data_IF_479095033492
#
_entry.id   IF_479095033492
#
_cell.length_a   1.000
_cell.length_b   1.000
_cell.length_c   1.000
_cell.angle_alpha   90.00
_cell.angle_beta   90.00
_cell.angle_gamma   90.00
#
_symmetry.space_group_name_H-M   'P 1'
#
loop_
_entity.id
_entity.type
_entity.pdbx_description
1 polymer ?
#
# COMPACT_ATOMS: atom_id res chain seq x y z
N UNK A 1 -45.60 -8.45 -3.98
CA UNK A 1 -44.48 -8.86 -4.65
C UNK A 1 -43.97 -7.58 -4.38
N UNK A 2 -42.34 -7.38 -3.99
CA UNK A 2 -41.72 -6.25 -4.04
C UNK A 2 -40.91 -6.56 -5.16
N UNK A 3 -41.23 -4.67 -5.76
CA UNK A 3 -40.81 -4.49 -6.81
C UNK A 3 -39.50 -4.78 -7.01
N UNK A 4 -38.96 -4.63 -7.57
CA UNK A 4 -37.47 -4.67 -8.06
C UNK A 4 -36.67 -2.80 -9.00
N UNK A 5 -36.83 -2.19 -7.73
CA UNK A 5 -35.99 -1.11 -7.75
C UNK A 5 -34.88 -1.20 -9.18
N UNK A 6 -35.06 -0.02 -9.80
CA UNK A 6 -34.13 -0.02 -11.05
C UNK A 6 -33.07 0.71 -10.57
N UNK A 7 -31.69 0.56 -11.52
CA UNK A 7 -30.26 1.31 -11.05
C UNK A 7 -30.38 2.81 -10.69
N UNK A 8 -31.49 3.82 -11.38
CA UNK A 8 -31.35 5.47 -11.31
C UNK A 8 -32.47 5.23 -10.33
N UNK A 9 -33.23 4.59 -9.54
CA UNK A 9 -34.19 4.79 -8.19
C UNK A 9 -33.11 3.96 -7.38
N UNK A 10 -31.81 3.46 -7.41
CA UNK A 10 -31.09 2.89 -6.76
C UNK A 10 -30.76 4.44 -6.19
N UNK A 11 -29.56 4.73 -7.43
CA UNK A 11 -28.81 6.22 -7.26
C UNK A 11 -29.67 7.25 -6.23
N UNK A 12 -30.84 7.27 -6.74
CA UNK A 12 -31.59 8.34 -5.64
C UNK A 12 -31.38 7.99 -4.47
N UNK A 13 -31.34 7.12 -3.82
CA UNK A 13 -31.05 6.90 -2.37
C UNK A 13 -29.45 6.34 -2.32
N UNK A 14 -29.20 6.41 -2.66
CA UNK A 14 -27.61 5.88 -2.51
C UNK A 14 -26.97 6.77 -1.96
N UNK A 15 -26.51 6.18 -0.86
CA UNK A 15 -24.94 7.29 -0.12
C UNK A 15 -23.88 7.31 -0.76
N UNK A 16 -24.18 7.84 -1.99
CA UNK A 16 -22.81 7.60 -2.63
C UNK A 16 -21.20 8.07 -2.00
N UNK A 17 -21.09 8.60 -0.90
CA UNK A 17 -20.06 9.01 -0.05
C UNK A 17 -20.32 8.65 1.66
N UNK A 18 -19.83 8.28 1.99
CA UNK A 18 -19.34 8.33 3.54
C UNK A 18 -19.87 9.51 4.26
N UNK A 19 -20.98 9.94 5.23
CA UNK A 19 -21.27 10.98 5.79
C UNK A 19 -20.22 11.60 6.67
N UNK A 20 -20.03 12.73 7.34
CA UNK A 20 -18.34 13.44 7.63
C UNK A 20 -18.92 12.90 9.33
N UNK A 21 -19.56 11.80 10.01
CA UNK A 21 -20.05 12.00 10.93
C UNK A 21 -19.26 10.45 11.08
N UNK A 22 -19.69 9.99 10.02
CA UNK A 22 -19.27 8.44 9.97
C UNK A 22 -17.46 8.13 9.90
N UNK A 23 -17.31 9.47 8.60
CA UNK A 23 -15.68 9.42 8.43
C UNK A 23 -14.88 9.92 9.81
N UNK A 24 -15.56 10.63 10.63
CA UNK A 24 -15.35 10.97 11.65
C UNK A 24 -14.74 9.89 12.51
N UNK A 25 -16.12 9.22 12.64
CA UNK A 25 -15.77 7.89 13.92
C UNK A 25 -14.85 6.86 13.32
N UNK A 26 -14.36 6.51 12.06
CA UNK A 26 -14.25 5.39 11.34
C UNK A 26 -12.55 5.96 11.30
N UNK A 27 -12.48 7.48 11.05
CA UNK A 27 -10.98 7.71 11.29
C UNK A 27 -10.13 7.66 12.65
N UNK A 28 -10.48 7.36 13.85
CA UNK A 28 -10.29 6.55 14.53
C UNK A 28 -10.27 5.26 15.11
N UNK A 29 -10.73 4.54 14.05
CA UNK A 29 -10.77 3.34 13.86
C UNK A 29 -9.70 2.38 13.14
N UNK A 30 -10.12 3.29 12.20
CA UNK A 30 -9.69 2.38 10.65
C UNK A 30 -8.42 3.14 9.91
N UNK A 31 -7.73 2.58 9.41
CA UNK A 31 -6.85 2.77 8.46
C UNK A 31 -6.92 3.48 7.27
N UNK A 32 -8.20 3.47 6.78
CA UNK A 32 -8.44 3.41 5.45
C UNK A 32 -8.60 5.00 5.08
N UNK A 33 -9.08 6.14 6.27
CA UNK A 33 -9.39 6.97 5.97
C UNK A 33 -7.75 8.35 5.91
N UNK A 34 -6.84 7.33 6.74
CA UNK A 34 -5.48 8.16 6.66
C UNK A 34 -4.88 7.64 5.34
N UNK A 35 -4.98 6.40 5.06
CA UNK A 35 -4.09 5.92 3.72
C UNK A 35 -5.28 6.97 2.52
N UNK A 36 -6.57 7.00 2.29
CA UNK A 36 -7.43 8.31 1.42
C UNK A 36 -6.23 9.04 1.34
N UNK A 37 -6.16 9.99 2.37
CA UNK A 37 -5.61 11.22 2.45
C UNK A 37 -4.03 11.53 2.21
N UNK A 38 -3.39 10.02 2.46
CA UNK A 38 -1.71 10.29 1.95
C UNK A 38 -1.80 9.75 0.35
N UNK A 39 -3.06 9.27 -0.29
CA UNK A 39 -2.35 8.30 -1.11
C UNK A 39 -1.79 9.63 -2.11
N UNK A 40 -2.37 10.35 -2.56
CA UNK A 40 -1.48 11.94 -3.66
C UNK A 40 -0.46 12.10 -3.37
N UNK A 41 0.29 11.73 -2.36
CA UNK A 41 1.53 12.01 -1.75
C UNK A 41 2.43 10.65 -2.10
N UNK A 42 1.51 9.70 -1.52
CA UNK A 42 2.30 8.15 -1.44
C UNK A 42 2.67 8.25 -3.54
N UNK A 43 1.37 8.42 -4.34
CA UNK A 43 2.03 7.94 -5.82
C UNK A 43 2.68 9.68 -6.38
N UNK A 44 3.10 10.23 -5.81
CA UNK A 44 3.87 11.61 -5.87
C UNK A 44 5.35 11.21 -5.83
N UNK A 45 5.68 9.83 -4.57
CA UNK A 45 6.89 9.62 -4.17
C UNK A 45 7.12 8.70 -4.91
N UNK A 46 6.57 7.82 -5.73
CA UNK A 46 6.63 6.44 -6.55
C UNK A 46 6.99 7.69 -8.17
N UNK A 47 6.18 8.66 -8.89
CA UNK A 47 6.76 8.73 -9.44
C UNK A 47 7.97 9.55 -9.65
N UNK A 48 8.30 10.65 -8.30
CA UNK A 48 10.08 10.85 -8.36
C UNK A 48 10.65 9.69 -8.16
N UNK A 49 10.47 8.63 -7.92
CA UNK A 49 11.62 7.13 -8.03
C UNK A 49 12.11 6.51 -9.24
N UNK A 50 11.40 6.71 -10.29
CA UNK A 50 11.66 6.23 -11.47
C UNK A 50 12.75 5.98 -11.80
N UNK A 51 13.77 6.65 -11.58
CA UNK A 51 15.31 6.59 -11.97
C UNK A 51 15.89 5.39 -11.62
N UNK A 52 15.54 4.97 -10.47
CA UNK A 52 16.35 3.60 -9.75
C UNK A 52 15.41 2.83 -8.60
N UNK A 53 14.90 1.38 -8.78
CA UNK A 53 14.59 0.66 -8.13
C UNK A 53 13.92 1.02 -6.39
N UNK A 54 15.57 1.50 -6.29
CA UNK A 54 15.79 1.66 -4.38
C UNK A 54 15.78 3.46 -4.71
N UNK A 55 15.57 4.42 -5.67
CA UNK A 55 15.31 5.58 -5.30
C UNK A 55 14.09 5.89 -4.05
N UNK A 56 12.79 5.31 -4.43
CA UNK A 56 11.71 5.57 -2.72
C UNK A 56 12.67 5.32 -1.71
N UNK A 57 13.49 4.45 -1.05
CA UNK A 57 14.12 4.59 0.11
C UNK A 57 14.46 5.80 0.51
N UNK A 58 15.29 6.93 -0.41
CA UNK A 58 16.01 8.23 -0.14
C UNK A 58 14.52 9.00 -0.12
N UNK A 59 14.10 8.82 -0.75
CA UNK A 59 12.80 9.92 -0.92
C UNK A 59 11.84 9.76 0.38
N UNK A 60 10.93 8.39 0.69
CA UNK A 60 10.28 8.45 1.80
C UNK A 60 11.30 8.72 2.86
N UNK A 61 12.71 8.49 3.41
CA UNK A 61 13.19 9.34 4.53
C UNK A 61 13.38 10.68 4.53
N UNK A 62 13.49 11.54 3.89
CA UNK A 62 12.98 12.73 3.34
C UNK A 62 11.70 13.33 4.01
N UNK A 63 10.63 12.56 3.47
CA UNK A 63 9.50 13.16 3.47
C UNK A 63 8.73 12.69 5.14
N UNK A 64 8.59 13.78 5.69
CA UNK A 64 8.12 13.93 7.21
C UNK A 64 6.74 13.53 7.15
N UNK A 65 5.61 13.94 5.86
CA UNK A 65 4.60 13.29 6.25
C UNK A 65 3.96 12.27 5.38
N UNK A 66 5.13 11.27 5.84
CA UNK A 66 5.18 10.29 4.80
C UNK A 66 5.98 9.01 6.05
N UNK A 67 5.92 8.82 6.66
CA UNK A 67 6.39 7.53 7.81
C UNK A 67 6.68 6.06 6.96
N UNK A 68 7.47 5.76 7.14
CA UNK A 68 7.99 4.62 6.69
C UNK A 68 6.33 3.42 6.49
N UNK A 69 6.18 3.30 7.47
CA UNK A 69 5.09 2.28 8.49
C UNK A 69 3.93 2.97 7.50
N UNK A 70 3.44 4.12 7.18
CA UNK A 70 2.54 4.53 6.35
C UNK A 70 2.61 4.11 4.56
N UNK A 71 3.62 4.66 4.23
CA UNK A 71 4.46 3.85 2.65
C UNK A 71 4.12 2.81 2.69
N UNK A 72 4.47 1.81 3.77
CA UNK A 72 4.30 0.35 3.75
C UNK A 72 3.06 -0.31 3.61
N UNK A 73 1.82 0.52 4.29
CA UNK A 73 0.47 0.48 4.23
C UNK A 73 -0.25 0.32 2.81
N UNK A 74 0.73 1.14 2.20
CA UNK A 74 0.19 2.10 0.71
C UNK A 74 0.49 0.60 -0.16
N UNK A 75 1.63 0.26 0.06
CA UNK A 75 1.68 -0.99 -0.50
C UNK A 75 1.72 -2.40 -0.85
N UNK A 76 0.91 -2.99 0.50
CA UNK A 76 -0.01 -3.59 0.80
C UNK A 76 -1.45 -3.32 0.32
N UNK A 77 -1.44 -2.34 0.26
CA UNK A 77 -2.70 -2.81 -0.46
C UNK A 77 -2.81 -2.31 -1.93
N UNK A 78 -1.95 -1.76 -2.41
CA UNK A 78 -2.10 -2.27 -3.98
C UNK A 78 -1.12 -3.68 -4.19
N UNK A 79 -0.46 -4.44 -3.63
CA UNK A 79 0.15 -5.67 -3.81
C UNK A 79 -1.29 -7.22 -3.20
N UNK A 80 -2.32 -6.29 -2.43
CA UNK A 80 -3.07 -7.11 -2.03
C UNK A 80 -2.61 -7.81 -1.34
N UNK A 81 -1.32 -7.76 -0.38
CA UNK A 81 -0.57 -8.14 0.44
C UNK A 81 -1.06 -7.85 2.06
N UNK A 82 -2.30 -8.63 2.76
CA UNK A 82 -2.72 -8.39 3.86
C UNK A 82 -2.10 -8.90 4.93
N UNK A 83 -2.41 -8.93 6.45
CA UNK A 83 -1.58 -9.69 7.14
C UNK A 83 -1.29 -10.94 7.45
N UNK A 84 -2.14 -11.66 6.98
CA UNK A 84 -1.94 -12.99 6.96
C UNK A 84 -0.86 -13.41 5.40
N UNK A 85 -0.75 -13.19 4.27
CA UNK A 85 -0.09 -12.87 3.57
C UNK A 85 1.37 -12.54 4.03
N UNK A 86 1.49 -11.22 4.74
CA UNK A 86 2.79 -10.62 5.03
C UNK A 86 3.34 -11.43 6.10
N UNK A 87 2.40 -11.83 6.97
CA UNK A 87 3.31 -13.53 7.78
C UNK A 87 3.85 -14.42 7.35
N UNK A 88 2.94 -15.05 6.04
CA UNK A 88 3.24 -16.08 5.70
C UNK A 88 4.94 -15.71 4.68
N UNK A 89 5.17 -14.37 4.24
CA UNK A 89 6.39 -13.97 3.84
C UNK A 89 7.67 -14.15 4.79
N UNK A 90 7.77 -13.67 5.54
CA UNK A 90 8.46 -13.95 6.78
C UNK A 90 9.04 -15.72 6.28
N UNK A 91 8.10 -16.66 6.73
CA UNK A 91 8.85 -17.90 6.61
C UNK A 91 8.95 -18.56 5.08
N UNK A 92 8.60 -17.48 4.28
CA UNK A 92 8.76 -17.91 3.04
C UNK A 92 10.00 -17.18 1.86
N UNK A 93 10.68 -16.12 2.46
CA UNK A 93 11.35 -14.98 2.13
C UNK A 93 12.77 -15.67 2.14
N UNK A 94 13.16 -16.46 2.88
CA UNK A 94 14.56 -17.48 2.80
C UNK A 94 14.46 -18.27 1.65
N UNK A 95 13.17 -19.01 1.11
CA UNK A 95 13.70 -19.95 0.02
C UNK A 95 13.84 -19.15 -1.01
N UNK A 96 13.09 -17.86 -1.04
CA UNK A 96 13.19 -17.00 -2.42
C UNK A 96 14.85 -16.30 -2.46
N UNK A 97 15.28 -16.22 -1.73
CA UNK A 97 16.74 -15.22 -0.97
C UNK A 97 17.97 -16.10 -1.73
N UNK A 98 18.52 -16.29 -2.45
CA UNK A 98 20.20 -16.30 -2.89
C UNK A 98 20.91 -15.80 -2.04
N UNK A 99 21.69 -16.53 -0.97
CA UNK A 99 22.58 -15.75 0.19
C UNK A 99 21.92 -14.37 0.27
N UNK A 100 20.85 -14.49 1.41
CA UNK A 100 20.24 -13.58 1.64
C UNK A 100 19.98 -11.99 0.68
N UNK A 101 20.21 -12.14 -0.65
CA UNK A 101 19.61 -11.61 -1.87
C UNK A 101 18.58 -11.69 -2.32
N UNK A 102 18.14 -10.74 -2.08
CA UNK A 102 17.11 -10.10 -3.21
C UNK A 102 17.07 -10.13 -4.89
N UNK A 103 17.42 -10.94 -5.97
CA UNK A 103 17.60 -10.94 -7.24
C UNK A 103 16.35 -10.29 -8.37
N UNK A 104 16.17 -9.05 -9.03
CA UNK A 104 14.88 -9.22 -9.38
C UNK A 104 15.29 -8.09 -10.60
N UNK A 105 14.52 -8.21 -11.75
CA UNK A 105 14.76 -7.59 -12.89
C UNK A 105 14.10 -6.03 -12.63
N UNK A 106 14.70 -5.43 -13.74
CA UNK A 106 13.53 -3.86 -13.61
C UNK A 106 14.16 -3.39 -14.95
N UNK A 107 13.47 -2.83 -15.55
CA UNK A 107 13.70 -2.39 -17.08
C UNK A 107 14.99 -3.20 -17.52
N UNK A 108 14.96 -4.17 -17.72
CA UNK A 108 15.69 -5.44 -18.09
C UNK A 108 17.11 -5.32 -17.74
N UNK A 109 17.06 -4.64 -16.64
CA UNK A 109 18.35 -5.14 -15.98
C UNK A 109 18.21 -5.62 -14.44
N UNK A 110 19.19 -6.43 -14.05
CA UNK A 110 19.33 -7.52 -13.02
C UNK A 110 20.02 -6.43 -11.92
N UNK A 111 19.26 -6.40 -10.78
CA UNK A 111 19.47 -5.88 -9.63
C UNK A 111 19.32 -6.81 -8.67
N UNK A 112 20.41 -7.07 -7.43
CA UNK A 112 20.34 -7.08 -6.21
C UNK A 112 20.26 -6.31 -4.74
N UNK A 113 19.95 -6.99 -3.83
CA UNK A 113 19.66 -6.48 -2.61
C UNK A 113 19.87 -6.90 -1.34
N UNK A 114 21.08 -6.98 -0.69
CA UNK A 114 21.33 -7.80 0.38
C UNK A 114 20.04 -6.94 1.23
N UNK A 115 19.74 -8.31 1.90
CA UNK A 115 19.01 -8.29 3.61
C UNK A 115 19.05 -8.45 4.96
N UNK A 116 19.17 -7.66 5.65
CA UNK A 116 20.18 -8.01 6.79
C UNK A 116 19.21 -9.35 7.89
N UNK A 117 20.24 -10.35 8.35
CA UNK A 117 19.20 -11.29 9.02
C UNK A 117 18.59 -10.67 10.60
N UNK A 118 18.50 -9.64 11.08
CA UNK A 118 17.89 -9.40 11.98
C UNK A 118 16.05 -9.15 10.92
N UNK A 119 15.84 -9.15 10.00
CA UNK A 119 14.50 -8.83 9.12
C UNK A 119 14.34 -10.82 9.09
N UNK A 120 14.72 -11.32 8.93
CA UNK A 120 14.47 -13.23 8.76
C UNK A 120 14.24 -13.72 9.84
#
# INVERSE_FOLDING_TARGET
>A
MKKQKTVDELKENAIIFWPIEICKKEQSTSVIPLLLKSHEKFISILHLSDSDPMAWKQIVDKVEDMPSNLFLKHLCVLSDIGGEKLMRFRSELPTILDNNELIFNWKNKQHKVSIEESFL
#
